data_IF_547141883264
#
_entry.id   IF_547141883264
#
_cell.length_a   1.000
_cell.length_b   1.000
_cell.length_c   1.000
_cell.angle_alpha   90.00
_cell.angle_beta   90.00
_cell.angle_gamma   90.00
#
_symmetry.space_group_name_H-M   'P 1'
#
loop_
_entity.id
_entity.type
_entity.pdbx_description
1 polymer ?
#
# COMPACT_ATOMS: atom_id res chain seq x y z
N UNK A 1 -30.34 8.47 17.98
CA UNK A 1 -29.42 7.04 17.82
C UNK A 1 -28.47 7.30 16.48
N UNK A 2 -29.03 7.64 15.16
CA UNK A 2 -28.54 7.34 13.48
C UNK A 2 -27.71 8.69 13.50
N UNK A 3 -27.86 9.42 13.76
CA UNK A 3 -27.10 10.79 13.53
C UNK A 3 -25.66 10.71 14.68
N UNK A 4 -25.89 10.30 15.90
CA UNK A 4 -24.75 10.06 17.20
C UNK A 4 -23.97 9.36 16.40
N UNK A 5 -24.22 7.91 15.68
CA UNK A 5 -23.58 6.98 15.07
C UNK A 5 -22.63 7.62 13.95
N UNK A 6 -23.42 8.14 13.10
CA UNK A 6 -22.43 8.37 11.95
C UNK A 6 -21.38 9.27 12.49
N UNK A 7 -21.54 10.47 13.62
CA UNK A 7 -20.70 11.03 13.64
C UNK A 7 -19.91 10.20 14.65
N UNK A 8 -19.67 9.19 15.24
CA UNK A 8 -18.70 8.52 15.97
C UNK A 8 -18.16 7.76 14.89
N UNK A 9 -18.91 7.22 13.68
CA UNK A 9 -18.07 6.61 12.65
C UNK A 9 -17.11 7.22 11.76
N UNK A 10 -17.16 9.05 12.02
CA UNK A 10 -16.48 9.76 11.14
C UNK A 10 -15.28 10.66 11.90
N UNK A 11 -15.55 10.48 13.20
CA UNK A 11 -14.27 10.28 14.40
C UNK A 11 -13.33 9.39 14.67
N UNK A 12 -13.86 8.30 14.44
CA UNK A 12 -12.72 6.84 14.31
C UNK A 12 -12.39 6.83 13.13
N UNK A 13 -12.87 7.12 11.84
CA UNK A 13 -12.07 7.25 10.82
C UNK A 13 -10.76 8.59 11.12
N UNK A 14 -11.20 9.28 11.57
CA UNK A 14 -10.21 10.86 11.58
C UNK A 14 -8.89 9.89 12.79
N UNK A 15 -9.38 8.97 13.73
CA UNK A 15 -8.81 8.64 14.69
C UNK A 15 -7.65 7.77 14.26
N UNK A 16 -8.27 6.96 13.17
CA UNK A 16 -7.29 5.33 12.27
C UNK A 16 -6.45 6.29 11.70
N UNK A 17 -6.84 7.39 10.83
CA UNK A 17 -5.94 8.20 9.75
C UNK A 17 -5.01 8.49 10.66
N UNK A 18 -5.15 9.31 11.86
CA UNK A 18 -4.10 10.01 12.62
C UNK A 18 -3.33 8.77 13.31
N UNK A 19 -3.65 7.69 14.16
CA UNK A 19 -3.12 7.03 14.87
C UNK A 19 -1.99 5.76 13.57
N UNK A 20 -2.13 5.82 12.34
CA UNK A 20 -1.03 5.37 11.28
C UNK A 20 0.28 6.21 11.52
N UNK A 21 -0.02 7.43 12.14
CA UNK A 21 1.35 7.87 12.05
C UNK A 21 2.07 7.64 13.29
N UNK A 22 1.47 7.94 14.36
CA UNK A 22 2.15 7.64 15.51
C UNK A 22 2.21 6.81 16.43
N UNK A 23 1.04 5.46 16.48
CA UNK A 23 1.25 4.48 17.20
C UNK A 23 0.42 3.22 16.43
N UNK A 24 0.95 2.04 16.55
CA UNK A 24 0.12 0.87 16.11
C UNK A 24 -1.00 0.30 17.10
N UNK A 25 -0.57 0.68 18.85
CA UNK A 25 -1.46 0.33 19.88
C UNK A 25 -2.93 1.17 19.38
N UNK A 26 -2.51 2.82 19.25
CA UNK A 26 -3.58 3.69 19.11
C UNK A 26 -4.48 3.55 17.51
N UNK A 27 -3.50 3.12 16.80
CA UNK A 27 -4.26 2.53 15.62
C UNK A 27 -5.59 1.18 15.70
N UNK A 28 -4.79 0.34 16.09
CA UNK A 28 -5.56 -1.17 16.66
C UNK A 28 -6.74 -0.66 17.48
N UNK A 29 -6.50 0.27 18.66
CA UNK A 29 -7.20 0.46 19.49
C UNK A 29 -8.79 1.45 18.43
N UNK A 30 -8.45 2.14 17.68
CA UNK A 30 -9.28 2.59 16.86
C UNK A 30 -10.09 2.53 15.83
N UNK A 31 -9.53 1.15 15.06
CA UNK A 31 -10.15 0.17 14.69
C UNK A 31 -11.06 -0.66 15.30
N UNK A 32 -10.96 -0.98 16.50
CA UNK A 32 -11.93 -1.85 17.38
C UNK A 32 -12.95 -0.79 17.38
N UNK A 33 -12.60 0.60 17.88
CA UNK A 33 -14.04 1.55 18.07
C UNK A 33 -14.70 1.38 16.59
N UNK A 34 -13.97 1.74 15.87
CA UNK A 34 -14.84 1.92 14.11
C UNK A 34 -15.44 0.87 13.87
N UNK A 35 -15.05 -0.93 14.62
CA UNK A 35 -15.99 -2.04 13.78
C UNK A 35 -16.83 -2.11 14.85
N UNK A 36 -16.74 -1.23 16.32
CA UNK A 36 -17.92 -1.75 17.62
C UNK A 36 -18.64 -0.48 17.35
N UNK A 37 -18.62 0.23 16.82
CA UNK A 37 -19.68 1.82 16.03
C UNK A 37 -20.23 1.08 14.85
N UNK A 38 -19.49 0.57 13.94
CA UNK A 38 -20.46 0.27 12.90
C UNK A 38 -21.24 -0.85 12.54
N UNK A 39 -21.23 -1.24 14.14
CA UNK A 39 -22.64 -2.56 14.49
C UNK A 39 -24.01 -1.80 14.97
N UNK A 40 -23.61 -0.55 15.63
CA UNK A 40 -24.40 -0.19 16.39
C UNK A 40 -25.81 0.56 15.89
N UNK A 41 -26.52 -0.52 15.06
CA UNK A 41 -27.74 -0.01 14.19
C UNK A 41 -28.88 -1.23 14.77
N UNK A 42 -30.08 -0.88 13.93
CA UNK A 42 -31.12 -1.57 13.97
C UNK A 42 -31.33 -2.85 13.24
N UNK A 43 -30.57 -2.84 11.84
CA UNK A 43 -30.26 -3.91 10.42
C UNK A 43 -29.38 -4.04 10.52
N UNK A 44 -28.37 -4.85 11.82
CA UNK A 44 -27.79 -5.96 11.37
C UNK A 44 -27.42 -6.90 9.89
N UNK A 45 -28.51 -7.19 9.92
CA UNK A 45 -28.73 -8.14 8.46
C UNK A 45 -28.78 -7.39 7.09
N UNK A 46 -29.05 -6.07 7.42
CA UNK A 46 -28.69 -5.90 5.63
C UNK A 46 -27.20 -5.10 5.74
N UNK A 47 -26.24 -5.19 7.20
CA UNK A 47 -25.11 -4.78 6.58
C UNK A 47 -24.74 -6.41 6.15
N UNK A 48 -24.61 -7.68 6.89
CA UNK A 48 -24.23 -8.79 6.33
C UNK A 48 -24.68 -9.05 4.76
N UNK A 49 -26.03 -8.33 4.30
CA UNK A 49 -26.08 -8.45 3.31
C UNK A 49 -25.37 -8.11 2.01
N UNK A 50 -25.01 -6.65 2.73
CA UNK A 50 -24.15 -5.87 2.04
C UNK A 50 -22.92 -5.92 1.69
N UNK A 51 -22.54 -6.57 2.82
CA UNK A 51 -21.22 -7.75 2.79
C UNK A 51 -21.10 -8.86 1.78
N UNK A 52 -22.03 -9.55 1.68
CA UNK A 52 -21.95 -10.94 1.07
C UNK A 52 -22.76 -9.88 -0.49
N UNK A 53 -23.15 -9.71 -0.77
CA UNK A 53 -23.53 -8.99 -2.06
C UNK A 53 -22.49 -7.99 -3.12
N UNK A 54 -21.46 -7.61 -2.38
CA UNK A 54 -20.37 -6.90 -2.28
C UNK A 54 -19.01 -7.77 -2.77
N UNK A 55 -18.49 -8.15 -3.93
CA UNK A 55 -17.65 -9.38 -4.51
C UNK A 55 -16.04 -8.48 -3.63
N UNK A 56 -16.17 -7.31 -3.29
CA UNK A 56 -14.73 -6.24 -2.92
C UNK A 56 -14.83 -6.89 -2.02
N UNK A 57 -15.65 -6.90 -0.64
CA UNK A 57 -15.65 -7.01 0.51
C UNK A 57 -15.30 -8.30 0.94
N UNK A 58 -16.25 -9.09 0.70
CA UNK A 58 -15.77 -10.81 0.93
C UNK A 58 -14.49 -11.27 0.27
N UNK A 59 -14.34 -10.64 -1.03
CA UNK A 59 -13.02 -10.96 -1.77
C UNK A 59 -11.81 -10.63 -0.65
N UNK A 60 -11.74 -9.28 -0.05
CA UNK A 60 -10.54 -9.12 1.09
C UNK A 60 -11.02 -9.43 1.83
N UNK A 61 -12.08 -10.28 2.63
CA UNK A 61 -11.86 -11.00 4.24
C UNK A 61 -11.12 -12.52 2.77
N UNK A 62 -11.37 -12.56 2.24
CA UNK A 62 -10.50 -13.88 1.40
C UNK A 62 -9.36 -14.19 2.26
N UNK A 63 -8.62 -12.93 2.19
CA UNK A 63 -7.15 -12.73 2.09
C UNK A 63 -6.42 -12.92 3.86
N UNK A 64 -7.71 -12.96 4.33
CA UNK A 64 -7.93 -13.72 5.83
C UNK A 64 -8.15 -14.61 5.77
N UNK A 65 -9.09 -15.57 5.27
CA UNK A 65 -9.67 -16.86 6.23
C UNK A 65 -8.61 -17.85 5.24
N UNK A 66 -7.91 -17.64 3.84
CA UNK A 66 -6.97 -18.17 3.35
C UNK A 66 -5.97 -18.70 4.61
N UNK A 67 -4.85 -17.52 5.11
CA UNK A 67 -4.02 -17.75 6.30
C UNK A 67 -4.88 -18.36 7.60
N UNK A 68 -6.01 -18.17 7.66
CA UNK A 68 -6.36 -18.99 8.97
C UNK A 68 -6.83 -20.22 8.44
N UNK A 69 -7.60 -20.92 7.59
CA UNK A 69 -7.43 -21.95 7.34
C UNK A 69 -6.35 -22.93 7.17
N UNK A 70 -5.34 -22.71 6.36
CA UNK A 70 -3.90 -22.87 6.94
C UNK A 70 -3.50 -23.73 7.64
N UNK A 71 -4.04 -22.84 8.91
CA UNK A 71 -3.12 -23.89 10.17
C UNK A 71 -3.87 -24.83 10.38
N UNK A 72 -4.83 -25.71 9.69
CA UNK A 72 -4.93 -27.06 9.81
C UNK A 72 -4.05 -28.33 9.14
N UNK A 73 -2.91 -27.45 8.67
CA UNK A 73 -1.65 -28.37 7.97
C UNK A 73 -0.44 -27.81 8.17
N UNK A 74 -0.58 -26.09 8.77
CA UNK A 74 1.17 -25.70 9.43
C UNK A 74 1.69 -26.48 10.42
N UNK A 75 2.94 -26.29 10.58
CA UNK A 75 3.02 -26.98 11.83
C UNK A 75 3.70 -26.18 12.85
N UNK A 76 4.31 -24.86 12.64
CA UNK A 76 4.48 -23.86 13.57
C UNK A 76 2.76 -22.99 13.92
N UNK A 77 2.15 -23.37 14.78
CA UNK A 77 1.26 -22.79 15.22
C UNK A 77 1.64 -21.83 15.63
N UNK A 78 2.70 -21.12 16.50
CA UNK A 78 2.76 -19.82 16.86
C UNK A 78 2.69 -18.88 15.82
N UNK A 79 4.03 -18.95 14.62
CA UNK A 79 3.78 -17.81 13.40
C UNK A 79 2.34 -17.97 12.84
N UNK A 80 2.25 -19.07 12.60
CA UNK A 80 0.71 -18.92 12.15
C UNK A 80 -0.60 -18.26 12.98
N UNK A 81 -0.61 -18.52 14.23
CA UNK A 81 -1.29 -17.41 15.11
C UNK A 81 -1.03 -15.71 15.09
N UNK A 82 0.26 -15.35 14.86
CA UNK A 82 0.38 -14.13 14.71
C UNK A 82 0.25 -13.54 13.43
N UNK A 83 0.43 -14.30 12.06
CA UNK A 83 0.09 -14.02 11.19
C UNK A 83 -1.61 -13.53 10.93
N UNK A 84 -2.36 -15.03 11.34
CA UNK A 84 -3.70 -14.52 11.39
C UNK A 84 -3.87 -13.39 12.75
N UNK A 85 -3.33 -12.95 13.44
CA UNK A 85 -3.79 -11.90 14.63
C UNK A 85 -3.39 -10.56 13.72
N UNK A 86 -2.01 -10.37 12.87
CA UNK A 86 -2.03 -9.45 11.95
C UNK A 86 -2.83 -8.98 10.68
N UNK A 87 -3.69 -10.27 10.12
CA UNK A 87 -4.54 -9.79 9.31
C UNK A 87 -5.79 -9.70 9.83
N UNK A 88 -6.27 -9.91 11.37
CA UNK A 88 -7.61 -9.38 11.65
C UNK A 88 -8.21 -8.06 10.85
N UNK A 89 -7.50 -7.22 10.36
CA UNK A 89 -8.01 -5.58 9.92
C UNK A 89 -8.70 -6.36 8.15
N UNK A 90 -8.29 -7.27 7.84
CA UNK A 90 -8.57 -7.86 6.53
C UNK A 90 -10.61 -8.48 6.62
N UNK A 91 -10.39 -9.12 7.67
CA UNK A 91 -12.03 -9.45 8.15
C UNK A 91 -12.54 -8.51 8.66
N UNK A 92 -12.08 -7.89 9.68
CA UNK A 92 -13.19 -6.99 10.55
C UNK A 92 -13.28 -5.56 9.92
N UNK A 93 -12.53 -4.76 9.07
CA UNK A 93 -13.02 -3.60 8.04
C UNK A 93 -13.82 -3.72 6.74
N UNK A 94 -13.70 -5.01 6.05
CA UNK A 94 -14.44 -5.34 4.97
C UNK A 94 -15.90 -4.63 5.83
N UNK A 95 -16.51 -5.65 6.53
CA UNK A 95 -17.46 -5.93 7.48
C UNK A 95 -18.43 -4.60 8.16
N UNK A 96 -17.42 -3.85 8.67
CA UNK A 96 -17.49 -2.23 9.43
C UNK A 96 -17.74 -1.73 8.54
N UNK A 97 -17.02 -1.19 7.16
CA UNK A 97 -17.53 -1.21 5.68
C UNK A 97 -18.89 -1.20 5.15
N UNK A 98 -19.17 -2.27 5.25
CA UNK A 98 -20.23 -2.94 4.85
C UNK A 98 -21.46 -2.30 5.49
N UNK A 99 -21.61 -1.61 6.54
CA UNK A 99 -23.03 -1.37 7.34
C UNK A 99 -23.10 0.24 6.94
N UNK A 100 -24.45 0.20 6.74
CA UNK A 100 -25.24 1.01 6.35
C UNK A 100 -24.79 2.46 7.36
N UNK A 101 -24.07 3.23 6.62
CA UNK A 101 -23.46 4.97 7.04
C UNK A 101 -23.28 5.84 5.66
N UNK A 102 -23.52 7.14 5.32
CA UNK A 102 -22.99 7.66 4.33
C UNK A 102 -22.60 8.87 5.00
N UNK A 103 -21.57 9.85 4.24
CA UNK A 103 -20.90 10.90 4.87
C UNK A 103 -21.25 12.39 3.44
N UNK A 104 -21.72 13.51 4.22
CA UNK A 104 -21.92 14.53 3.08
C UNK A 104 -20.85 14.85 2.75
N UNK A 105 -20.88 15.18 1.29
CA UNK A 105 -19.68 15.54 0.52
C UNK A 105 -18.79 16.48 1.44
N UNK A 106 -19.38 17.61 2.01
CA UNK A 106 -18.18 17.94 3.27
C UNK A 106 -17.24 17.13 4.06
N UNK A 107 -18.12 16.58 4.67
CA UNK A 107 -16.90 15.37 5.15
C UNK A 107 -16.18 14.11 4.61
N UNK A 108 -16.50 14.00 3.42
CA UNK A 108 -15.95 13.31 2.45
C UNK A 108 -14.35 13.78 2.06
N UNK A 109 -14.82 15.63 1.73
CA UNK A 109 -13.99 16.35 1.72
C UNK A 109 -13.01 16.71 2.95
N UNK A 110 -13.54 16.96 3.61
CA UNK A 110 -12.67 17.03 5.85
C UNK A 110 -11.69 15.99 5.23
N UNK A 111 -12.14 14.38 5.72
CA UNK A 111 -11.17 13.29 5.46
C UNK A 111 -10.36 13.21 4.31
N UNK A 112 -10.45 13.91 3.03
CA UNK A 112 -9.22 13.93 2.65
C UNK A 112 -8.45 14.90 2.55
N UNK A 113 -8.95 16.02 3.33
CA UNK A 113 -8.16 17.10 3.84
C UNK A 113 -6.97 16.84 4.82
N UNK A 114 -7.52 16.13 6.22
CA UNK A 114 -6.98 15.45 6.66
C UNK A 114 -5.43 14.84 6.30
N UNK A 115 -6.32 13.74 5.87
CA UNK A 115 -5.04 13.06 5.06
C UNK A 115 -3.97 12.91 4.00
N UNK A 116 -4.29 14.28 3.45
CA UNK A 116 -3.29 15.24 2.52
C UNK A 116 -2.36 15.80 3.71
N UNK A 117 -3.20 16.18 4.75
CA UNK A 117 -1.90 17.36 5.83
C UNK A 117 -1.47 16.80 6.41
N UNK A 118 -2.20 15.45 7.00
CA UNK A 118 -1.33 14.24 8.05
C UNK A 118 0.02 13.74 6.78
N UNK A 119 -0.36 13.57 6.04
CA UNK A 119 1.46 12.98 4.75
C UNK A 119 2.03 14.29 4.78
N UNK A 120 1.29 15.25 4.32
CA UNK A 120 2.61 16.80 4.45
C UNK A 120 3.27 16.87 5.96
N UNK A 121 2.43 16.48 6.96
CA UNK A 121 3.09 16.68 7.96
C UNK A 121 4.30 15.72 8.43
N UNK A 122 4.21 14.80 7.94
CA UNK A 122 4.98 13.27 7.83
C UNK A 122 6.19 13.88 6.96
N UNK A 123 6.02 13.92 5.84
CA UNK A 123 6.55 14.88 5.09
C UNK A 123 7.65 16.06 5.41
N UNK A 124 7.02 16.98 6.06
CA UNK A 124 7.66 17.57 6.68
C UNK A 124 8.66 17.64 7.78
N UNK A 125 8.02 16.30 8.43
CA UNK A 125 8.99 16.03 9.72
C UNK A 125 9.89 15.07 9.38
N UNK A 126 10.20 14.56 8.37
CA UNK A 126 11.34 13.61 7.69
C UNK A 126 12.11 14.35 7.10
N UNK A 127 11.86 15.48 5.82
CA UNK A 127 12.76 16.91 5.13
C UNK A 127 13.55 17.63 6.84
N UNK A 128 12.62 17.63 7.91
CA UNK A 128 13.72 18.50 9.14
C UNK A 128 15.08 17.25 9.69
N UNK A 129 14.49 15.93 9.90
CA UNK A 129 15.88 15.48 10.26
C UNK A 129 16.51 14.85 8.86
N UNK A 130 16.22 14.53 7.74
CA UNK A 130 17.24 15.17 6.59
C UNK A 130 18.08 16.45 6.23
N UNK A 131 17.69 17.77 6.89
CA UNK A 131 18.19 18.62 6.70
C UNK A 131 19.23 18.44 8.09
N UNK A 132 19.07 18.95 9.33
CA UNK A 132 20.14 18.47 9.83
C UNK A 132 21.33 17.34 9.79
N UNK A 133 20.49 16.10 8.77
CA UNK A 133 22.51 15.72 8.65
C UNK A 133 22.20 14.89 7.28
N UNK A 134 21.99 15.80 6.11
CA UNK A 134 21.77 16.11 4.37
C UNK A 134 23.55 15.13 4.09
N UNK A 135 24.54 15.23 5.02
CA UNK A 135 25.67 14.30 4.19
C UNK A 135 25.69 13.27 5.14
N UNK A 136 24.86 13.08 5.77
CA UNK A 136 25.50 11.26 6.64
C UNK A 136 24.05 10.61 5.21
N UNK A 137 23.13 11.33 5.60
CA UNK A 137 22.07 10.58 4.76
C UNK A 137 22.28 9.92 3.39
N UNK A 138 22.74 11.13 2.67
CA UNK A 138 23.15 11.31 1.42
C UNK A 138 23.90 9.58 1.11
N UNK A 139 25.44 9.94 1.85
CA UNK A 139 26.20 8.69 1.70
C UNK A 139 25.18 7.52 2.26
N UNK A 140 24.78 7.48 3.12
CA UNK A 140 23.66 5.99 3.77
C UNK A 140 22.78 5.26 2.41
N UNK A 141 22.79 6.57 1.54
CA UNK A 141 21.42 5.88 0.05
C UNK A 141 22.96 5.05 -0.78
N UNK A 142 24.18 5.06 -0.45
CA UNK A 142 24.92 4.03 -1.32
C UNK A 142 25.16 2.97 -0.68
N UNK A 143 24.69 2.70 0.42
CA UNK A 143 24.53 1.28 1.59
C UNK A 143 23.16 0.90 1.87
N UNK A 144 22.53 0.51 0.44
CA UNK A 144 20.75 0.73 1.09
C UNK A 144 19.67 0.96 2.17
N UNK A 145 20.74 2.07 2.85
CA UNK A 145 20.62 3.17 3.86
C UNK A 145 18.98 3.98 3.36
N UNK A 146 18.16 4.42 3.83
CA UNK A 146 16.98 5.17 3.80
C UNK A 146 16.55 6.84 4.89
N UNK A 147 16.27 7.35 4.62
CA UNK A 147 15.75 8.90 5.50
C UNK A 147 15.35 8.06 6.56
N UNK A 148 15.08 8.68 7.48
CA UNK A 148 13.43 8.23 8.42
C UNK A 148 12.45 8.34 8.05
N UNK A 149 11.42 7.92 8.25
CA UNK A 149 10.18 8.14 7.90
C UNK A 149 9.26 7.43 8.95
N UNK A 150 8.05 8.68 8.82
CA UNK A 150 6.59 8.00 9.68
C UNK A 150 6.88 7.01 9.50
N UNK A 151 5.27 6.29 10.68
CA UNK A 151 5.55 4.58 10.20
C UNK A 151 6.09 3.89 10.77
N UNK A 152 7.27 4.19 12.05
CA UNK A 152 8.23 3.72 12.34
C UNK A 152 9.41 3.01 11.67
N UNK A 153 9.99 3.93 10.41
CA UNK A 153 10.39 3.98 9.54
C UNK A 153 10.17 3.03 8.04
N UNK A 154 9.07 2.63 8.34
CA UNK A 154 8.12 1.74 6.59
C UNK A 154 8.21 2.88 5.83
N UNK A 155 9.53 3.21 4.85
CA UNK A 155 9.17 4.11 3.93
C UNK A 155 9.05 3.49 2.31
N UNK A 156 8.63 2.07 2.58
CA UNK A 156 7.83 1.89 1.76
C UNK A 156 6.47 2.25 1.51
N UNK A 157 5.91 1.86 3.07
CA UNK A 157 4.48 2.69 2.74
C UNK A 157 4.04 4.03 3.08
N UNK A 158 4.85 4.54 3.62
CA UNK A 158 5.00 6.05 3.65
C UNK A 158 4.98 6.61 1.83
N UNK A 159 6.17 5.99 1.31
CA UNK A 159 6.14 6.29 0.14
C UNK A 159 4.96 5.90 -0.77
N UNK A 160 4.34 5.13 -0.58
CA UNK A 160 2.88 4.83 -1.72
C UNK A 160 1.32 5.48 -1.09
N UNK A 161 1.49 6.08 0.62
CA UNK A 161 0.95 7.20 1.01
C UNK A 161 1.19 8.50 0.63
N UNK A 162 1.95 8.99 0.05
CA UNK A 162 2.54 10.00 -0.52
C UNK A 162 1.87 10.13 -2.19
N UNK A 163 2.12 8.96 -2.74
CA UNK A 163 1.66 8.50 -3.91
C UNK A 163 0.18 8.95 -3.94
N UNK A 164 -0.37 8.89 -3.30
CA UNK A 164 -2.13 8.58 -2.95
C UNK A 164 -2.29 9.53 -2.92
N UNK A 165 -1.37 11.02 -1.49
CA UNK A 165 -1.45 12.11 -1.75
C UNK A 165 -1.60 13.17 -2.48
N UNK A 166 -0.85 12.64 -3.66
CA UNK A 166 -0.66 13.94 -4.73
C UNK A 166 -1.98 13.38 -5.71
N UNK A 167 -2.42 11.86 -5.89
CA UNK A 167 -3.29 12.10 -6.41
C UNK A 167 -4.84 12.03 -5.78
N UNK A 168 -5.08 12.39 -4.56
CA UNK A 168 -5.81 13.24 -3.71
C UNK A 168 -5.95 14.33 -4.11
N UNK A 169 -4.44 15.13 -4.32
CA UNK A 169 -4.78 16.68 -4.04
C UNK A 169 -4.96 17.08 -5.83
N UNK A 170 -4.75 16.35 -6.81
CA UNK A 170 -5.44 16.12 -7.69
C UNK A 170 -6.81 15.93 -8.25
N UNK A 171 -7.08 15.50 -7.72
CA UNK A 171 -8.53 14.75 -7.78
C UNK A 171 -9.40 15.91 -6.91
N UNK A 172 -9.04 16.78 -5.58
CA UNK A 172 -9.82 17.75 -5.31
C UNK A 172 -9.64 19.24 -5.69
N UNK A 173 -8.55 19.14 -6.69
CA UNK A 173 -8.60 20.61 -7.79
C UNK A 173 -9.42 20.25 -8.63
N UNK A 174 -9.60 19.41 -9.37
CA UNK A 174 -9.92 19.25 -10.47
C UNK A 174 -11.28 19.02 -10.09
N UNK A 175 -12.05 18.40 -9.08
CA UNK A 175 -13.48 18.07 -8.66
C UNK A 175 -14.30 19.24 -8.65
N UNK A 176 -13.89 20.48 -8.72
CA UNK A 176 -14.37 21.90 -8.73
C UNK A 176 -14.90 22.00 -7.07
N UNK A 177 -15.52 23.56 -6.95
CA UNK A 177 -15.95 23.72 -5.42
C UNK A 177 -14.44 24.55 -4.22
N UNK A 178 -13.51 24.03 -4.87
CA UNK A 178 -12.33 25.36 -3.82
C UNK A 178 -12.15 26.62 -4.15
N UNK A 179 -12.12 27.07 -3.01
CA UNK A 179 -11.63 28.70 -3.45
C UNK A 179 -10.31 28.95 -4.06
N UNK A 180 -9.99 29.99 -4.68
CA UNK A 180 -8.72 30.49 -5.12
C UNK A 180 -7.65 30.11 -4.25
N UNK A 181 -7.82 30.30 -3.37
CA UNK A 181 -6.57 29.91 -1.94
C UNK A 181 -6.57 28.64 -2.29
N UNK A 182 -7.40 27.74 -1.59
CA UNK A 182 -7.53 26.52 -1.47
C UNK A 182 -6.64 25.66 -2.87
N UNK A 183 -7.29 25.88 -4.11
CA UNK A 183 -6.51 25.63 -5.30
C UNK A 183 -5.12 25.67 -5.16
N UNK A 184 -4.33 26.82 -4.82
CA UNK A 184 -2.87 27.20 -4.94
C UNK A 184 -2.39 26.36 -4.08
N UNK A 185 -2.68 26.23 -2.51
CA UNK A 185 -2.27 25.15 -1.86
C UNK A 185 -2.51 23.91 -1.89
N UNK A 186 -3.36 23.51 -2.60
CA UNK A 186 -3.29 22.00 -2.82
C UNK A 186 -2.22 21.84 -4.08
N UNK A 187 -2.03 22.95 -4.97
CA UNK A 187 -1.21 22.75 -6.23
C UNK A 187 -0.10 22.88 -5.71
N UNK A 188 0.87 23.81 -4.36
CA UNK A 188 1.99 23.52 -3.94
C UNK A 188 2.43 22.99 -2.90
N UNK A 189 1.20 22.00 -2.73
CA UNK A 189 1.25 20.58 -1.47
C UNK A 189 1.42 19.53 -2.61
N UNK A 190 0.74 19.61 -3.83
CA UNK A 190 1.35 18.38 -4.41
C UNK A 190 2.84 18.46 -4.84
N UNK A 191 3.26 19.21 -5.27
CA UNK A 191 4.46 20.22 -6.24
C UNK A 191 5.56 19.49 -4.95
N UNK A 192 5.15 20.13 -3.43
CA UNK A 192 5.86 19.91 -2.13
C UNK A 192 6.27 18.31 -2.60
N UNK A 193 5.14 17.31 -2.34
CA UNK A 193 5.29 16.40 -2.08
C UNK A 193 5.67 15.09 -3.13
N UNK A 194 5.87 15.89 -4.67
CA UNK A 194 6.40 14.92 -5.63
C UNK A 194 8.06 14.85 -5.33
N UNK A 195 8.27 16.70 -5.07
CA UNK A 195 9.89 16.17 -4.63
C UNK A 195 10.12 15.85 -4.06
N UNK A 196 9.32 15.42 -2.46
CA UNK A 196 9.68 14.62 -1.33
C UNK A 196 10.07 13.32 -1.68
N UNK A 197 9.24 12.30 -2.32
CA UNK A 197 8.78 11.63 -3.34
C UNK A 197 10.59 10.97 -3.84
N UNK A 198 10.85 12.25 -4.47
CA UNK A 198 12.04 11.74 -5.53
C UNK A 198 13.27 12.16 -4.26
N UNK A 199 12.98 12.67 -3.28
CA UNK A 199 13.76 12.94 -2.23
C UNK A 199 13.99 11.79 -1.75
N UNK A 200 13.34 11.22 -1.00
CA UNK A 200 12.81 9.65 -0.44
C UNK A 200 13.48 9.05 -1.02
N UNK A 201 13.37 8.96 -2.48
CA UNK A 201 13.79 7.76 -3.71
C UNK A 201 13.31 6.47 -3.47
N UNK A 202 12.15 6.11 -2.50
CA UNK A 202 11.24 4.82 -2.49
C UNK A 202 11.20 4.38 -3.77
N UNK A 203 11.37 3.29 -4.22
CA UNK A 203 11.12 2.99 -5.55
C UNK A 203 9.51 2.56 -5.13
N UNK A 204 8.56 1.70 -4.70
CA UNK A 204 7.31 1.97 -4.33
C UNK A 204 6.41 3.03 -4.64
N UNK A 205 6.59 3.93 -3.92
CA UNK A 205 6.35 5.21 -4.19
C UNK A 205 6.05 5.69 -5.56
N UNK A 206 7.54 5.46 -5.88
CA UNK A 206 7.93 6.09 -7.09
C UNK A 206 7.42 5.53 -8.13
N UNK A 207 7.40 4.23 -8.18
CA UNK A 207 6.60 3.10 -9.52
C UNK A 207 5.33 3.57 -9.09
N UNK A 208 4.72 4.08 -7.96
CA UNK A 208 3.32 4.39 -7.82
C UNK A 208 2.67 5.62 -8.57
N UNK A 209 3.64 6.24 -8.14
CA UNK A 209 3.52 7.88 -8.78
C UNK A 209 3.37 7.68 -10.29
N UNK A 210 4.61 7.64 -10.76
CA UNK A 210 4.79 6.92 -12.00
C UNK A 210 3.42 6.49 -12.68
N UNK A 211 3.60 4.91 -12.48
CA UNK A 211 2.22 4.34 -12.79
C UNK A 211 0.92 5.08 -12.97
N UNK A 212 0.36 6.01 -11.83
CA UNK A 212 -0.72 6.42 -11.83
C UNK A 212 -0.83 8.03 -12.91
N UNK A 213 0.41 8.55 -13.20
CA UNK A 213 0.66 9.78 -13.87
C UNK A 213 0.38 9.43 -15.65
N UNK A 214 1.31 7.98 -15.77
CA UNK A 214 1.04 7.13 -16.91
C UNK A 214 -0.68 7.03 -17.04
N UNK A 215 -1.26 6.33 -16.00
CA UNK A 215 -2.87 6.43 -16.87
C UNK A 215 -3.49 7.71 -17.25
N UNK A 216 -3.21 8.49 -16.35
CA UNK A 216 -3.95 9.75 -16.57
C UNK A 216 -3.11 10.42 -17.79
N UNK A 217 -2.11 10.06 -18.43
CA UNK A 217 -1.76 10.27 -19.89
C UNK A 217 -2.20 9.83 -20.56
N UNK A 218 -2.49 8.28 -20.37
CA UNK A 218 -3.25 8.18 -21.39
C UNK A 218 -4.39 8.06 -21.46
N UNK A 219 -5.02 8.15 -20.40
CA UNK A 219 -6.44 8.52 -20.40
C UNK A 219 -6.89 10.18 -21.04
N UNK A 220 -5.94 11.15 -20.86
CA UNK A 220 -5.62 12.52 -21.77
C UNK A 220 -5.69 12.04 -22.93
N UNK A 221 -4.83 11.30 -23.26
CA UNK A 221 -4.58 11.57 -24.96
C UNK A 221 -5.84 10.26 -25.70
N UNK A 222 -6.50 9.70 -25.11
CA UNK A 222 -7.75 9.05 -25.32
C UNK A 222 -8.53 10.31 -25.67
N UNK A 223 -8.35 11.23 -25.38
CA UNK A 223 -9.43 12.35 -25.07
C UNK A 223 -9.06 13.07 -25.97
N UNK A 224 -9.49 13.22 -27.27
CA UNK A 224 -9.17 14.29 -28.20
C UNK A 224 -8.93 15.59 -27.69
N UNK A 225 -9.99 16.13 -27.19
CA UNK A 225 -9.72 17.48 -26.80
C UNK A 225 -8.43 18.13 -25.68
N UNK A 226 -8.04 16.56 -25.23
CA UNK A 226 -6.94 16.96 -24.33
C UNK A 226 -5.63 16.28 -24.57
N UNK A 227 -5.15 16.08 -25.53
CA UNK A 227 -4.64 15.79 -26.17
C UNK A 227 -3.04 16.04 -25.44
N UNK A 228 -3.15 17.55 -26.25
CA UNK A 228 -2.01 17.85 -26.31
C UNK A 228 -1.56 18.24 -24.37
N UNK A 229 -2.49 18.12 -23.53
CA UNK A 229 -2.27 18.23 -22.20
C UNK A 229 -1.76 16.84 -21.63
N UNK A 230 -2.08 15.85 -22.14
CA UNK A 230 -1.46 14.34 -22.35
C UNK A 230 -0.38 14.05 -22.77
N UNK A 231 0.36 14.79 -23.83
CA UNK A 231 1.79 15.22 -24.69
C UNK A 231 2.54 15.56 -23.83
N UNK A 232 1.91 16.83 -22.86
CA UNK A 232 2.54 17.84 -22.13
C UNK A 232 2.86 16.96 -20.90
N UNK A 233 2.07 16.21 -20.16
CA UNK A 233 2.06 15.75 -18.82
C UNK A 233 3.27 14.51 -19.49
N UNK A 234 3.06 13.50 -20.46
CA UNK A 234 4.36 12.66 -21.00
C UNK A 234 5.71 13.19 -20.87
N UNK A 235 5.96 14.40 -21.76
CA UNK A 235 7.21 15.06 -21.42
C UNK A 235 7.45 15.60 -20.16
N UNK A 236 6.56 16.05 -18.88
CA UNK A 236 6.96 16.32 -17.64
C UNK A 236 7.05 14.87 -17.08
N UNK A 237 6.51 13.68 -17.47
CA UNK A 237 6.81 12.53 -16.70
C UNK A 237 8.26 12.07 -17.04
N UNK A 238 8.93 12.21 -18.20
CA UNK A 238 10.19 11.72 -18.62
C UNK A 238 11.20 12.75 -18.43
N UNK A 239 11.08 14.03 -17.99
CA UNK A 239 11.72 14.88 -17.39
C UNK A 239 12.00 14.68 -16.05
N UNK A 240 11.08 14.32 -15.34
CA UNK A 240 11.46 14.78 -13.81
C UNK A 240 12.22 13.49 -13.34
N UNK A 241 12.29 12.23 -13.86
CA UNK A 241 13.49 11.60 -13.52
C UNK A 241 14.52 11.82 -13.57
N UNK A 242 14.55 12.32 -14.59
CA UNK A 242 16.08 13.14 -15.29
C UNK A 242 16.45 14.57 -14.30
N UNK A 243 15.84 14.98 -13.93
CA UNK A 243 15.81 16.25 -13.20
C UNK A 243 16.30 16.11 -11.73
N UNK A 244 15.66 14.87 -11.10
CA UNK A 244 16.04 14.60 -10.12
C UNK A 244 17.41 13.96 -10.10
N UNK A 245 17.71 13.02 -11.00
CA UNK A 245 18.80 12.08 -10.93
C UNK A 245 20.24 13.33 -11.03
N UNK A 246 19.85 14.72 -12.05
CA UNK A 246 21.26 16.17 -11.55
C UNK A 246 20.82 17.15 -10.34
N UNK A 247 19.56 16.88 -9.77
CA UNK A 247 19.29 17.93 -8.86
C UNK A 247 19.31 17.05 -7.36
N UNK A 248 19.01 16.02 -7.13
CA UNK A 248 18.42 14.95 -6.02
C UNK A 248 19.54 14.27 -5.12
N UNK A 249 20.37 14.61 -4.46
CA UNK A 249 21.36 13.68 -4.01
C UNK A 249 21.10 12.36 -3.57
N UNK A 250 20.07 12.02 -2.52
CA UNK A 250 19.80 11.00 -2.19
C UNK A 250 18.72 10.04 -3.66
N UNK A 251 18.37 10.84 -4.56
CA UNK A 251 18.13 10.02 -5.96
C UNK A 251 19.23 9.43 -6.85
N UNK A 252 20.43 10.24 -7.03
CA UNK A 252 21.02 10.22 -7.61
C UNK A 252 22.05 8.82 -6.77
N UNK A 253 22.22 8.74 -5.74
CA UNK A 253 22.70 7.92 -5.16
C UNK A 253 22.20 6.66 -4.72
N UNK A 254 20.70 6.82 -4.58
CA UNK A 254 20.01 5.25 -4.90
C UNK A 254 20.15 4.47 -6.60
N UNK A 255 20.10 5.69 -7.37
CA UNK A 255 20.79 5.50 -8.62
C UNK A 255 21.96 4.26 -8.45
N UNK A 256 22.79 5.21 -8.70
CA UNK A 256 24.08 4.41 -8.35
C UNK A 256 24.22 3.30 -7.96
N UNK A 257 23.57 3.36 -6.57
CA UNK A 257 23.25 1.58 -5.65
C UNK A 257 22.73 0.68 -6.20
N UNK A 258 21.65 1.13 -6.79
CA UNK A 258 20.85 0.42 -8.00
C UNK A 258 21.77 -0.46 -8.97
N UNK A 259 22.43 0.55 -9.67
CA UNK A 259 23.57 -0.24 -10.68
C UNK A 259 24.79 -1.00 -10.16
N UNK A 260 25.19 -0.33 -9.30
CA UNK A 260 26.60 -1.52 -8.42
C UNK A 260 26.05 -2.51 -7.98
N UNK A 261 24.53 -2.58 -7.32
CA UNK A 261 23.92 -4.03 -6.74
C UNK A 261 23.38 -4.85 -7.82
N UNK A 262 22.66 -4.55 -9.05
CA UNK A 262 22.43 -4.93 -10.33
C UNK A 262 23.57 -5.99 -10.63
N UNK A 263 24.77 -5.24 -11.35
CA UNK A 263 26.27 -5.80 -11.99
C UNK A 263 26.61 -7.07 -10.91
N UNK A 264 26.69 -6.79 -9.17
CA UNK A 264 27.00 -7.58 -8.53
C UNK A 264 26.08 -9.05 -8.61
N UNK A 265 24.72 -8.75 -8.49
CA UNK A 265 23.41 -9.52 -8.72
C UNK A 265 24.02 -10.80 -9.93
N UNK A 266 23.56 -10.44 -11.16
CA UNK A 266 24.48 -10.22 -12.34
C UNK A 266 25.87 -11.58 -12.42
N UNK A 267 26.97 -10.98 -11.52
CA UNK A 267 27.89 -11.77 -11.43
C UNK A 267 28.02 -12.62 -10.49
N UNK A 268 28.01 -12.57 -9.29
CA UNK A 268 27.99 -13.32 -8.06
C UNK A 268 26.58 -13.78 -7.43
N UNK A 269 25.59 -13.53 -8.08
CA UNK A 269 23.90 -14.19 -7.30
C UNK A 269 23.60 -13.60 -6.18
N UNK A 270 24.52 -13.19 -5.47
CA UNK A 270 24.09 -12.47 -3.74
C UNK A 270 25.25 -11.35 -3.59
N UNK A 271 24.35 -10.11 -2.67
CA UNK A 271 25.25 -9.34 -2.01
C UNK A 271 24.43 -8.69 -0.81
N UNK A 272 25.39 -8.98 0.15
CA UNK A 272 25.27 -9.21 1.28
C UNK A 272 24.40 -7.76 2.16
N UNK A 273 23.28 -7.56 2.47
CA UNK A 273 22.39 -6.07 2.87
C UNK A 273 22.24 -5.57 1.57
N UNK A 274 22.37 -6.20 0.67
CA UNK A 274 21.40 -6.03 -0.58
C UNK A 274 19.56 -5.73 -0.67
N UNK A 275 19.67 -4.54 -1.14
CA UNK A 275 17.34 -4.28 -1.01
C UNK A 275 16.95 -5.37 -2.18
N UNK A 276 17.63 -5.29 -2.98
CA UNK A 276 17.14 -6.23 -4.70
C UNK A 276 17.44 -7.55 -4.76
N UNK A 277 18.80 -7.69 -4.42
CA UNK A 277 19.46 -8.92 -4.59
C UNK A 277 18.52 -10.28 -3.36
N UNK A 278 18.46 -9.75 -2.02
CA UNK A 278 18.08 -10.86 -0.53
C UNK A 278 16.46 -10.48 -1.90
N UNK A 279 15.81 -9.37 -1.78
CA UNK A 279 14.22 -9.49 -2.57
C UNK A 279 13.97 -10.76 -3.62
N UNK A 280 14.89 -10.66 -4.40
CA UNK A 280 14.77 -12.08 -5.64
C UNK A 280 15.12 -12.62 -5.07
N UNK A 281 16.22 -13.32 -4.51
CA UNK A 281 15.88 -14.71 -3.71
C UNK A 281 15.37 -15.16 -3.10
N UNK A 282 14.59 -14.31 -2.32
CA UNK A 282 13.44 -14.49 -0.96
C UNK A 282 12.05 -14.75 -2.37
N UNK A 283 11.98 -14.25 -3.53
CA UNK A 283 10.99 -14.42 -4.52
C UNK A 283 11.21 -15.72 -5.03
N UNK A 284 12.50 -15.84 -5.37
CA UNK A 284 13.00 -17.40 -5.54
C UNK A 284 12.83 -18.63 -5.09
N UNK A 285 12.74 -18.22 -3.84
CA UNK A 285 12.75 -19.27 -2.52
C UNK A 285 11.33 -19.13 -2.19
N UNK A 286 10.08 -18.25 -2.39
CA UNK A 286 8.95 -18.77 -2.29
C UNK A 286 7.90 -19.52 -3.57
N UNK A 287 8.55 -19.15 -4.65
CA UNK A 287 8.30 -19.69 -5.86
C UNK A 287 8.64 -20.86 -6.35
N UNK A 288 9.77 -21.59 -5.30
CA UNK A 288 10.24 -22.98 -5.19
C UNK A 288 9.21 -23.58 -4.47
N UNK A 289 9.11 -23.32 -3.40
CA UNK A 289 8.15 -23.59 -2.27
C UNK A 289 6.93 -24.38 -2.94
N UNK A 290 6.12 -22.76 -3.27
CA UNK A 290 4.89 -23.18 -4.22
C UNK A 290 5.16 -24.24 -5.37
N UNK A 291 6.13 -24.29 -6.39
CA UNK A 291 5.98 -25.13 -6.82
C UNK A 291 6.48 -27.07 -6.33
N UNK A 292 7.10 -27.11 -5.45
CA UNK A 292 6.91 -28.79 -4.75
C UNK A 292 6.02 -28.39 -3.44
N UNK A 293 5.30 -28.03 -3.47
CA UNK A 293 4.08 -28.19 -2.54
C UNK A 293 2.59 -27.44 -3.15
N UNK A 294 2.47 -27.63 -4.74
CA UNK A 294 1.06 -27.13 -5.28
C UNK A 294 0.04 -27.12 -5.01
N UNK A 295 -0.45 -28.00 -4.01
CA UNK A 295 -1.92 -27.84 -4.12
C UNK A 295 -2.34 -27.41 -2.48
N UNK A 296 -1.66 -27.10 -1.73
CA UNK A 296 -2.09 -26.68 -0.12
C UNK A 296 -0.92 -25.55 0.96
N UNK A 297 0.26 -25.66 -0.81
CA UNK A 297 1.39 -25.17 0.02
C UNK A 297 1.64 -25.60 1.38
N UNK A 298 2.97 -24.82 2.54
CA UNK A 298 3.25 -25.18 3.29
C UNK A 298 2.14 -24.74 4.73
N UNK A 299 1.49 -24.02 4.58
CA UNK A 299 0.74 -23.26 5.60
C UNK A 299 1.41 -22.06 6.13
N UNK A 300 0.89 -21.21 6.15
CA UNK A 300 1.55 -19.67 6.33
C UNK A 300 2.02 -19.65 7.42
N UNK A 301 2.33 -21.12 8.40
CA UNK A 301 2.97 -20.94 9.74
C UNK A 301 4.63 -20.97 9.42
N UNK A 302 4.68 -22.13 8.07
CA UNK A 302 5.69 -22.91 7.56
C UNK A 302 6.44 -21.74 6.64
N UNK A 303 5.86 -20.77 6.18
CA UNK A 303 6.23 -20.51 4.90
C UNK A 303 7.92 -19.81 5.12
N UNK A 304 8.25 -19.29 6.72
CA UNK A 304 9.82 -18.96 6.88
C UNK A 304 10.55 -19.66 7.10
N UNK A 305 10.20 -21.28 7.74
CA UNK A 305 10.87 -22.53 8.13
C UNK A 305 11.34 -22.85 6.27
N UNK A 306 10.08 -23.07 5.78
CA UNK A 306 10.82 -23.39 4.29
C UNK A 306 11.53 -22.98 4.01
N UNK A 307 11.53 -21.37 3.65
CA UNK A 307 12.56 -20.71 3.17
C UNK A 307 13.89 -20.64 3.57
N UNK A 308 13.59 -20.81 4.99
CA UNK A 308 14.92 -21.09 5.32
C UNK A 308 15.87 -22.50 5.18
N UNK A 309 14.99 -23.41 5.12
CA UNK A 309 15.62 -24.45 4.29
C UNK A 309 16.10 -24.39 2.83
N UNK A 310 15.22 -23.91 2.20
CA UNK A 310 15.80 -23.59 0.58
C UNK A 310 16.64 -22.64 1.25
N UNK A 311 16.93 -21.76 1.85
CA UNK A 311 18.43 -20.84 1.56
C UNK A 311 19.56 -21.20 1.87
N UNK A 312 19.17 -22.58 3.24
CA UNK A 312 20.43 -23.54 3.37
C UNK A 312 20.98 -23.98 2.53
N UNK A 313 20.52 -24.44 1.41
CA UNK A 313 20.66 -25.02 0.06
C UNK A 313 20.74 -24.88 -0.75
N UNK A 314 20.25 -23.28 -1.50
CA UNK A 314 20.53 -22.68 -2.43
C UNK A 314 21.36 -21.85 -2.76
N UNK A 315 21.06 -20.53 -1.01
CA UNK A 315 21.83 -19.66 -1.08
C UNK A 315 22.99 -19.92 0.34
N UNK A 316 23.90 -20.92 0.52
CA UNK A 316 24.38 -21.59 2.29
C UNK A 316 25.21 -19.61 2.62
N UNK A 317 25.79 -18.71 1.67
CA UNK A 317 26.39 -17.72 1.92
C UNK A 317 25.50 -16.46 2.09
N UNK A 318 24.36 -17.18 2.50
CA UNK A 318 23.42 -15.61 2.90
C UNK A 318 23.18 -15.53 4.21
N UNK A 319 23.48 -14.46 4.51
CA UNK A 319 23.63 -13.67 5.90
C UNK A 319 22.01 -14.21 7.06
N UNK A 320 21.79 -14.71 8.14
CA UNK A 320 20.85 -14.99 8.69
C UNK A 320 19.83 -13.37 8.78
N UNK A 321 20.72 -12.17 9.09
CA UNK A 321 19.37 -10.95 8.45
C UNK A 321 18.96 -11.08 7.57
N UNK A 322 19.51 -11.32 6.27
CA UNK A 322 18.98 -11.53 4.80
C UNK A 322 18.31 -12.76 4.54
N UNK A 323 17.70 -13.39 5.21
CA UNK A 323 17.02 -14.32 5.21
C UNK A 323 15.21 -13.59 6.07
N UNK A 324 14.59 -13.79 4.50
CA UNK A 324 13.14 -13.01 4.94
C UNK A 324 12.23 -13.91 3.90
N UNK A 325 10.93 -13.39 4.76
CA UNK A 325 9.90 -14.29 4.14
C UNK A 325 9.66 -14.00 1.81
N UNK A 326 9.15 -14.48 1.16
CA UNK A 326 9.19 -14.11 0.18
C UNK A 326 8.68 -12.72 -0.28
N UNK A 327 9.07 -11.77 -1.15
CA UNK A 327 9.21 -10.39 -1.13
C UNK A 327 7.82 -10.48 -1.97
N UNK A 328 6.90 -10.73 -2.28
CA UNK A 328 6.19 -10.79 -3.47
C UNK A 328 4.95 -11.38 -2.56
N UNK A 329 3.63 -10.56 -2.22
CA UNK A 329 2.15 -11.25 -1.90
C UNK A 329 1.81 -12.62 -2.47
N UNK A 330 1.63 -12.11 -4.06
CA UNK A 330 1.49 -13.64 -4.98
C UNK A 330 2.39 -14.57 -4.28
N UNK A 331 3.60 -14.55 -4.27
CA UNK A 331 4.24 -15.96 -4.03
C UNK A 331 4.47 -16.25 -2.62
N UNK A 332 4.33 -15.59 -0.99
CA UNK A 332 3.44 -15.61 0.14
C UNK A 332 2.15 -16.01 0.18
N UNK A 333 1.46 -16.11 -0.57
CA UNK A 333 -0.16 -16.95 -0.92
C UNK A 333 0.38 -18.25 -1.44
N UNK A 334 0.79 -18.11 -2.85
CA UNK A 334 1.56 -19.51 -3.00
C UNK A 334 1.86 -20.40 -2.46
N UNK A 335 3.39 -19.98 -1.24
CA UNK A 335 3.98 -20.84 -0.59
C UNK A 335 3.03 -21.12 0.71
N UNK A 336 2.03 -20.43 1.03
CA UNK A 336 1.50 -20.58 1.97
C UNK A 336 0.05 -21.57 1.33
N UNK A 337 -0.37 -21.37 0.45
CA UNK A 337 -1.80 -22.16 0.14
C UNK A 337 -1.73 -22.89 -1.49
N UNK A 338 -0.27 -22.96 -1.79
CA UNK A 338 -0.08 -23.62 -3.29
C UNK A 338 -0.76 -22.57 -4.25
N UNK A 339 -0.69 -23.75 -5.39
CA UNK A 339 -1.27 -22.50 -6.46
C UNK A 339 -2.60 -22.24 -6.52
N UNK A 340 -3.49 -22.52 -5.67
CA UNK A 340 -5.04 -22.27 -5.24
C UNK A 340 -4.79 -20.51 -4.72
N UNK A 341 -3.86 -20.74 -3.77
CA UNK A 341 -3.67 -19.53 -3.47
C UNK A 341 -2.83 -18.19 -3.74
N UNK A 342 -2.41 -18.48 -4.95
CA UNK A 342 -1.85 -17.94 -5.45
C UNK A 342 -3.14 -17.11 -6.92
N UNK A 343 -3.76 -18.26 -7.31
CA UNK A 343 -4.89 -18.12 -8.23
C UNK A 343 -6.14 -16.62 -7.40
N UNK A 344 -6.23 -17.54 -6.25
CA UNK A 344 -7.29 -16.90 -5.76
C UNK A 344 -6.78 -15.22 -5.39
N UNK A 345 -5.21 -15.12 -4.49
CA UNK A 345 -5.03 -13.64 -4.32
C UNK A 345 -5.01 -13.12 -5.79
N UNK A 346 -4.78 -13.56 -6.58
CA UNK A 346 -4.73 -12.89 -8.23
C UNK A 346 -6.21 -12.46 -8.58
N UNK A 347 -6.94 -13.54 -8.30
CA UNK A 347 -8.69 -13.01 -8.11
C UNK A 347 -9.26 -11.80 -7.81
N UNK A 348 -8.61 -11.72 -6.25
CA UNK A 348 -9.22 -10.83 -5.28
C UNK A 348 -8.40 -10.03 -5.55
N UNK A 349 -7.46 -9.56 -6.31
CA UNK A 349 -6.59 -8.06 -6.65
C UNK A 349 -7.58 -7.36 -7.89
N UNK A 350 -7.28 -8.64 -8.62
CA UNK A 350 -8.48 -8.37 -9.79
C UNK A 350 -9.98 -7.83 -10.07
N UNK A 351 -10.82 -7.88 -8.68
CA UNK A 351 -12.33 -7.25 -8.03
C UNK A 351 -11.92 -6.06 -8.60
N UNK A 352 -11.44 -5.03 -7.54
CA UNK A 352 -11.08 -3.78 -8.29
C UNK A 352 -11.44 -3.32 -9.61
N UNK A 353 -11.04 -3.88 -10.36
CA UNK A 353 -11.01 -3.61 -11.70
C UNK A 353 -12.94 -3.70 -12.89
N UNK A 354 -13.49 -4.89 -12.23
CA UNK A 354 -14.44 -5.37 -12.78
C UNK A 354 -15.55 -4.43 -11.65
N UNK A 355 -15.20 -3.34 -10.45
CA UNK A 355 -16.09 -2.64 -9.78
C UNK A 355 -16.50 -1.35 -10.33
N UNK A 356 -17.68 -1.30 -11.03
CA UNK A 356 -18.06 -0.21 -11.88
C UNK A 356 -18.33 1.54 -10.56
N UNK A 357 -17.20 2.37 -10.17
CA UNK A 357 -17.56 3.12 -9.72
C UNK A 357 -17.56 4.54 -10.72
N UNK A 358 -18.24 5.70 -9.90
CA UNK A 358 -18.30 7.05 -10.42
C UNK A 358 -17.24 8.01 -10.60
N UNK A 359 -15.99 7.57 -10.21
CA UNK A 359 -14.50 7.82 -10.48
C UNK A 359 -13.49 7.02 -10.83
N UNK A 360 -13.94 6.05 -12.13
CA UNK A 360 -12.85 4.97 -12.47
C UNK A 360 -11.76 5.26 -12.66
N UNK A 361 -10.93 6.29 -12.91
CA UNK A 361 -9.80 6.73 -13.23
C UNK A 361 -9.12 6.58 -12.05
N UNK A 362 -9.58 7.30 -11.11
CA UNK A 362 -8.85 7.46 -9.45
C UNK A 362 -9.16 6.11 -8.85
N UNK A 363 -10.32 5.18 -9.09
CA UNK A 363 -10.38 4.08 -9.16
C UNK A 363 -9.34 2.58 -9.24
N UNK A 364 -9.08 3.48 -10.44
CA UNK A 364 -7.78 2.08 -11.38
C UNK A 364 -6.79 2.83 -10.67
N UNK A 365 -6.05 4.17 -10.62
CA UNK A 365 -5.31 4.21 -10.00
C UNK A 365 -4.73 3.71 -8.75
N UNK A 366 -5.80 3.82 -8.06
CA UNK A 366 -5.66 3.31 -6.37
C UNK A 366 -5.29 1.75 -6.52
N UNK A 367 -5.75 1.12 -7.58
CA UNK A 367 -6.28 -0.55 -7.19
C UNK A 367 -4.63 -0.94 -7.86
N UNK A 368 -4.39 -0.52 -9.23
CA UNK A 368 -3.26 -0.83 -9.98
C UNK A 368 -1.78 0.07 -8.87
N UNK A 369 -1.89 1.07 -8.34
CA UNK A 369 -0.91 1.27 -7.63
C UNK A 369 -0.83 0.29 -6.23
N UNK A 370 -2.20 -0.14 -5.51
CA UNK A 370 -1.78 -1.27 -4.71
C UNK A 370 -1.25 -2.43 -5.35
N UNK A 371 -1.77 -2.89 -6.02
CA UNK A 371 -1.39 -4.18 -7.29
C UNK A 371 -0.07 -4.34 -7.30
N UNK A 372 0.34 -3.46 -8.21
CA UNK A 372 1.97 -3.01 -8.16
C UNK A 372 3.29 -3.41 -7.11
N UNK A 373 2.68 -2.41 -5.93
CA UNK A 373 3.25 -2.50 -4.58
C UNK A 373 3.48 -3.84 -3.92
N UNK A 374 2.53 -4.94 -3.83
CA UNK A 374 2.53 -6.42 -3.45
C UNK A 374 3.21 -7.17 -4.99
N UNK A 375 3.46 -6.69 -5.78
CA UNK A 375 4.30 -7.87 -6.39
C UNK A 375 6.27 -7.60 -6.12
N UNK A 376 6.06 -6.63 -5.51
CA UNK A 376 8.03 -6.84 -4.83
C UNK A 376 7.78 -6.23 -3.17
N UNK A 377 6.74 -6.39 -2.51
CA UNK A 377 6.71 -6.59 -1.13
C UNK A 377 5.43 -7.18 -0.50
N UNK A 378 5.97 -7.49 0.69
CA UNK A 378 4.61 -8.67 1.54
C UNK A 378 4.08 -7.31 2.27
N UNK A 379 3.25 -6.29 1.86
CA UNK A 379 2.74 -5.55 2.18
C UNK A 379 1.31 -6.01 3.44
N UNK A 380 0.97 -7.42 3.44
CA UNK A 380 -0.23 -7.61 4.26
C UNK A 380 0.43 -8.46 4.98
N UNK A 381 1.71 -8.82 5.48
CA UNK A 381 2.55 -9.55 6.46
C UNK A 381 2.92 -8.37 8.03
N UNK A 382 2.62 -7.29 7.53
CA UNK A 382 3.05 -6.24 8.42
C UNK A 382 1.33 -5.16 8.89
N UNK A 383 1.09 -4.97 10.23
CA UNK A 383 -0.07 -4.21 10.47
C UNK A 383 -0.21 -2.70 9.76
N UNK A 384 0.88 -1.76 9.34
CA UNK A 384 0.47 -1.26 8.82
C UNK A 384 0.27 -0.91 7.66
N UNK A 385 0.84 -2.06 6.94
CA UNK A 385 0.74 -2.08 5.05
C UNK A 385 -0.77 -2.91 4.82
N UNK A 386 -0.94 -4.01 5.71
CA UNK A 386 -2.97 -4.66 6.18
C UNK A 386 -3.71 -3.62 6.07
N UNK A 387 -3.48 -2.63 7.54
CA UNK A 387 -4.33 -1.36 7.49
C UNK A 387 -4.46 -0.42 6.51
N UNK A 388 -3.20 0.42 5.41
CA UNK A 388 -3.20 1.21 4.97
C UNK A 388 -3.62 0.74 3.45
N UNK A 389 -3.73 -0.68 2.72
CA UNK A 389 -4.27 -0.89 1.93
C UNK A 389 -5.92 -1.00 2.25
N UNK A 390 -6.31 -1.97 3.02
CA UNK A 390 -7.99 -2.31 3.16
C UNK A 390 -8.39 -1.04 3.67
N UNK A 391 -7.90 -0.14 4.92
CA UNK A 391 -8.65 1.06 4.40
C UNK A 391 -8.87 2.10 3.55
N UNK A 392 -7.65 2.33 3.12
CA UNK A 392 -7.88 3.29 1.82
C UNK A 392 -8.50 2.74 0.61
N UNK A 393 -8.64 1.18 0.29
CA UNK A 393 -9.62 1.06 -0.18
C UNK A 393 -11.07 0.99 -0.26
N UNK A 394 -11.65 0.55 0.92
CA UNK A 394 -12.69 0.40 1.84
C UNK A 394 -13.12 1.81 1.56
N UNK A 395 -12.05 3.09 2.02
CA UNK A 395 -12.92 4.36 2.70
C UNK A 395 -13.32 5.22 0.77
N UNK A 396 -12.40 4.45 0.24
CA UNK A 396 -12.66 5.28 -1.46
C UNK A 396 -13.74 4.27 -2.41
N UNK A 397 -13.44 2.95 -2.32
CA UNK A 397 -14.52 2.37 -2.28
C UNK A 397 -16.63 3.29 -1.76
N UNK A 398 -16.29 3.21 -0.12
CA UNK A 398 -17.64 3.79 0.54
C UNK A 398 -17.67 5.22 -0.15
N UNK A 399 -17.05 6.39 -0.41
CA UNK A 399 -17.09 7.37 -0.89
C UNK A 399 -17.80 7.13 -2.64
N UNK A 400 -17.63 6.14 -3.15
CA UNK A 400 -17.57 6.15 -4.97
C UNK A 400 -18.99 4.95 -4.93
N UNK A 401 -19.27 4.37 -4.12
CA UNK A 401 -20.67 3.85 -4.12
C UNK A 401 -21.66 4.87 -3.71
N UNK A 402 -22.71 5.24 -4.79
CA UNK A 402 -23.88 5.08 -3.99
C UNK A 402 -24.64 4.69 -2.92
N UNK A 403 -25.42 4.53 -2.08
CA UNK A 403 -26.30 4.35 -1.24
C UNK A 403 -27.32 3.77 -2.55
N UNK A 404 -28.18 3.34 -2.39
CA UNK A 404 -29.44 2.97 -3.01
C UNK A 404 -30.20 3.29 -1.78
N UNK A 405 -30.65 4.52 -2.00
CA UNK A 405 -31.92 5.22 -1.09
C UNK A 405 -33.32 3.77 -1.08
#
# INVERSE_FOLDING_TARGET
MQQWRIHTLFYCIIAMMTALFFSRAMLSVAMMFFVAASFLHKEPREQLRRFVSSPLLWGMSLLFFLPLISGLWSGDKTQWLDTVRIKLPLLFLPLAFAAPFSFTQRRWNMLAWIFILLVLGGTCWSFFHYSANAAAINEGYLSAKSMITPLGNDHVRFSWLISLAVLFCGWLYFRGGLKVWEKYFVMAVAVWLIIFLHLLAARTGLLSFYTGLLIVVAWLIQNRLSRLYGLTLLLVCLALPLIAYYTVPTFKNKVKYFRYEWEHISGSGYLPGSNDGVRLISMKAGWSIMKENPALGVGFGDVMPASRVWYGSASPQMLESDKIFPSSEWLMYGAGCGIPGFILFTGIMCIPFFTRTKHGLTWLILNTTAALSFMADTGLEVQYGIFTYSFIVLWWWKRLTPEKT
#
